data_IF_998466627225
#
_entry.id   IF_998466627225
#
_cell.length_a   1.000
_cell.length_b   1.000
_cell.length_c   1.000
_cell.angle_alpha   90.00
_cell.angle_beta   90.00
_cell.angle_gamma   90.00
#
_symmetry.space_group_name_H-M   'P 1'
#
loop_
_entity.id
_entity.type
_entity.pdbx_description
1 polymer ?
#
# COMPACT_ATOMS: atom_id res chain seq x y z
N UNK A 1 11.09 3.39 27.27
CA UNK A 1 10.76 4.28 26.73
C UNK A 1 10.27 3.94 25.29
N UNK A 2 8.97 3.36 25.00
CA UNK A 2 8.42 2.93 23.65
C UNK A 2 9.20 3.67 23.03
N UNK A 3 9.80 3.49 21.51
CA UNK A 3 9.83 4.76 20.52
C UNK A 3 8.70 4.20 19.48
N UNK A 4 8.04 5.61 19.62
CA UNK A 4 6.47 5.85 18.76
C UNK A 4 6.86 5.83 17.64
N UNK A 5 6.75 4.76 16.84
CA UNK A 5 6.71 4.51 15.23
C UNK A 5 6.21 6.06 14.50
N UNK A 6 6.93 6.04 13.58
CA UNK A 6 6.14 7.43 12.32
C UNK A 6 4.73 6.84 12.07
N UNK A 7 3.83 7.17 11.60
CA UNK A 7 2.22 7.24 11.46
C UNK A 7 2.79 6.27 9.66
N UNK A 8 3.42 6.33 8.80
CA UNK A 8 3.22 5.63 7.95
C UNK A 8 4.70 4.64 7.82
N UNK A 9 4.95 4.23 8.89
CA UNK A 9 6.37 3.41 9.08
C UNK A 9 6.51 2.61 8.19
N UNK A 10 5.00 1.63 7.97
CA UNK A 10 4.46 0.57 7.04
C UNK A 10 4.86 0.48 5.56
N UNK A 11 4.05 1.71 5.24
CA UNK A 11 4.74 2.37 3.64
C UNK A 11 6.31 2.16 3.48
N UNK A 12 7.16 2.88 4.34
CA UNK A 12 8.62 3.23 4.36
C UNK A 12 8.78 1.39 4.02
N UNK A 13 8.41 0.45 5.04
CA UNK A 13 8.83 -0.94 5.19
C UNK A 13 8.30 -1.74 3.68
N UNK A 14 7.29 -1.14 3.11
CA UNK A 14 6.83 -1.84 1.90
C UNK A 14 7.52 -1.56 0.61
N UNK A 15 8.42 -0.45 0.77
CA UNK A 15 9.03 0.18 -0.57
C UNK A 15 10.26 -0.85 -0.30
N UNK A 16 10.85 -0.46 1.07
CA UNK A 16 12.26 -1.19 1.07
C UNK A 16 11.86 -3.14 0.76
N UNK A 17 10.89 -3.20 1.11
CA UNK A 17 10.18 -4.55 0.85
C UNK A 17 10.07 -4.88 -0.98
N UNK A 18 9.49 -3.63 -1.97
CA UNK A 18 9.48 -4.15 -3.09
C UNK A 18 11.06 -3.89 -3.65
N UNK A 19 12.19 -3.01 -2.91
CA UNK A 19 13.24 -2.39 -3.99
C UNK A 19 13.63 -3.83 -3.66
N UNK A 20 13.40 -4.81 -2.74
CA UNK A 20 13.99 -6.11 -3.07
C UNK A 20 13.92 -6.81 -4.00
N UNK A 21 13.06 -6.82 -5.69
CA UNK A 21 12.75 -7.20 -6.37
C UNK A 21 13.27 -6.30 -7.45
N UNK A 22 13.92 -5.14 -7.99
CA UNK A 22 14.87 -4.42 -8.76
C UNK A 22 15.57 -5.17 -9.28
N UNK A 23 16.57 -4.87 -9.71
CA UNK A 23 17.79 -5.56 -10.48
C UNK A 23 17.71 -6.54 -11.02
N UNK A 24 18.58 -7.46 -10.60
CA UNK A 24 18.50 -9.01 -11.01
C UNK A 24 17.65 -9.84 -10.45
N UNK A 25 16.92 -9.37 -9.20
CA UNK A 25 15.71 -10.27 -9.09
C UNK A 25 14.38 -9.74 -9.51
N UNK A 26 14.52 -8.64 -10.61
CA UNK A 26 13.50 -8.42 -11.15
C UNK A 26 12.76 -9.28 -11.65
N UNK A 27 13.75 -10.69 -12.67
CA UNK A 27 12.87 -12.00 -12.96
C UNK A 27 12.63 -12.74 -12.04
N UNK A 28 12.26 -12.42 -10.86
CA UNK A 28 11.94 -13.58 -10.06
C UNK A 28 10.29 -12.50 -9.54
N UNK A 29 9.72 -11.97 -10.49
CA UNK A 29 8.33 -11.40 -10.33
C UNK A 29 7.66 -12.23 -12.27
N UNK A 30 6.61 -12.60 -11.97
CA UNK A 30 5.69 -12.77 -12.92
C UNK A 30 5.32 -11.26 -13.49
N UNK A 31 4.75 -11.52 -15.15
CA UNK A 31 4.30 -9.57 -15.39
C UNK A 31 3.50 -9.16 -14.89
N UNK A 32 2.23 -9.53 -14.14
CA UNK A 32 1.57 -9.65 -12.88
C UNK A 32 1.67 -8.93 -12.04
N UNK A 33 2.76 -9.55 -11.43
CA UNK A 33 3.34 -8.39 -10.51
C UNK A 33 4.12 -7.64 -10.81
N UNK A 34 4.92 -7.54 -11.48
CA UNK A 34 5.90 -6.42 -12.47
C UNK A 34 4.39 -5.19 -12.66
N UNK A 35 3.60 -5.66 -13.22
CA UNK A 35 2.67 -4.84 -13.36
C UNK A 35 1.59 -3.68 -12.17
N UNK A 36 1.75 -4.69 -11.26
CA UNK A 36 1.12 -4.30 -9.66
C UNK A 36 1.74 -3.16 -9.16
N UNK A 37 3.43 -3.43 -9.64
CA UNK A 37 4.47 -2.92 -8.65
C UNK A 37 4.37 -1.77 -9.06
N UNK A 38 4.52 -1.65 -10.76
CA UNK A 38 4.34 -0.68 -11.79
C UNK A 38 3.16 0.34 -11.47
N UNK A 39 2.07 0.07 -11.32
CA UNK A 39 0.98 0.90 -10.77
C UNK A 39 0.59 1.34 -9.54
N UNK A 40 1.31 0.13 -8.85
CA UNK A 40 1.72 0.81 -7.32
C UNK A 40 2.30 2.20 -7.23
N UNK A 41 3.29 2.15 -7.67
CA UNK A 41 4.28 2.84 -7.33
C UNK A 41 3.65 4.42 -8.23
N UNK A 42 2.97 4.50 -9.41
CA UNK A 42 2.36 5.82 -10.08
C UNK A 42 1.28 6.40 -8.77
N UNK A 43 1.08 5.55 -8.29
CA UNK A 43 -0.52 6.17 -7.12
C UNK A 43 0.11 6.75 -5.84
N UNK A 44 -0.32 8.15 -5.81
CA UNK A 44 0.37 9.35 -4.58
C UNK A 44 0.28 8.20 -3.02
N UNK A 45 0.94 8.67 -1.90
CA UNK A 45 1.14 8.32 -1.25
C UNK A 45 -0.07 7.98 0.06
N UNK A 46 -1.01 8.67 -0.50
CA UNK A 46 -2.48 8.37 0.46
C UNK A 46 -3.04 7.34 0.11
N UNK A 47 -3.32 7.07 -1.52
CA UNK A 47 -3.40 5.89 -2.00
C UNK A 47 -2.76 4.68 -1.64
N UNK A 48 -1.59 4.84 -1.53
CA UNK A 48 -0.38 3.64 -1.98
C UNK A 48 -0.43 3.18 -0.21
N UNK A 49 -0.50 3.78 0.83
CA UNK A 49 -1.25 4.00 2.19
C UNK A 49 -2.73 2.93 2.13
N UNK A 50 -3.88 3.37 1.72
CA UNK A 50 -4.59 2.10 1.30
C UNK A 50 -4.26 1.33 0.95
N UNK A 51 -3.64 0.83 0.24
CA UNK A 51 -3.63 -0.37 -0.74
C UNK A 51 -2.48 -1.43 0.67
N UNK A 52 -1.70 -0.90 0.94
CA UNK A 52 -0.36 -1.37 2.16
C UNK A 52 -1.22 -1.65 3.46
N UNK A 53 -2.37 -0.80 3.78
CA UNK A 53 -3.12 -1.48 5.09
C UNK A 53 -3.71 -2.05 4.58
N UNK A 54 -4.81 -2.44 3.70
CA UNK A 54 -5.67 -3.48 3.23
C UNK A 54 -4.77 -4.81 3.00
N UNK A 55 -2.88 -5.24 2.81
CA UNK A 55 -2.44 -5.73 2.42
C UNK A 55 -1.66 -6.43 3.73
N UNK A 56 -1.36 -5.35 4.73
CA UNK A 56 -0.95 -5.73 5.70
C UNK A 56 -2.29 -6.37 6.62
N UNK A 57 -3.74 -6.19 6.83
CA UNK A 57 -4.81 -7.27 7.31
C UNK A 57 -4.85 -8.55 7.61
N UNK A 58 -4.89 -8.60 8.68
CA UNK A 58 -5.00 -10.45 9.06
C UNK A 58 -6.55 -11.38 7.90
N UNK A 59 -7.29 -10.27 7.83
CA UNK A 59 -8.46 -10.91 6.77
C UNK A 59 -8.77 -10.07 5.62
N UNK A 60 -8.90 -10.68 4.45
CA UNK A 60 -9.06 -10.15 3.03
C UNK A 60 -10.00 -9.11 3.02
N UNK A 61 -11.82 -9.60 3.82
CA UNK A 61 -12.39 -8.83 3.64
C UNK A 61 -12.49 -7.78 4.94
N UNK A 62 -12.66 -6.51 4.82
CA UNK A 62 -12.66 -4.99 5.38
C UNK A 62 -14.28 -4.59 5.40
N UNK A 63 -14.39 -4.61 6.79
CA UNK A 63 -15.51 -3.49 6.87
C UNK A 63 -15.33 -1.78 6.57
N UNK A 64 -15.49 -1.29 5.22
CA UNK A 64 -14.83 -0.13 4.96
C UNK A 64 -15.22 1.02 5.60
N UNK A 65 -16.83 1.16 6.74
CA UNK A 65 -17.07 2.03 7.37
C UNK A 65 -15.70 2.14 8.99
N UNK A 66 -15.18 1.40 8.61
CA UNK A 66 -13.67 1.12 9.80
C UNK A 66 -12.57 1.25 9.36
N UNK A 67 -12.60 1.02 8.16
CA UNK A 67 -10.99 1.61 7.41
C UNK A 67 -10.62 2.99 7.41
N UNK A 68 -10.37 4.03 8.56
CA UNK A 68 -10.22 5.37 8.42
C UNK A 68 -9.11 5.44 9.24
N UNK A 69 -8.05 5.85 8.84
CA UNK A 69 -6.39 6.25 9.08
C UNK A 69 -6.57 7.44 9.35
N UNK A 70 -6.19 8.39 10.34
CA UNK A 70 -5.85 9.77 10.95
C UNK A 70 -4.64 10.41 9.78
N UNK A 71 -3.55 9.24 9.20
CA UNK A 71 -2.54 9.42 8.23
C UNK A 71 -3.23 9.65 6.98
N UNK A 72 -4.24 9.50 6.95
CA UNK A 72 -4.62 9.43 5.38
C UNK A 72 -5.37 10.23 5.15
N UNK A 73 -5.42 11.39 4.02
CA UNK A 73 -6.42 12.80 3.71
C UNK A 73 -7.20 11.57 3.10
N UNK A 74 -8.75 12.06 3.61
CA UNK A 74 -10.11 11.80 3.23
C UNK A 74 -9.98 10.18 3.00
N UNK A 75 -9.79 9.50 3.28
CA UNK A 75 -9.45 7.62 3.53
C UNK A 75 -10.51 7.54 2.53
N UNK A 76 -11.77 7.49 2.86
CA UNK A 76 -12.95 6.91 1.89
C UNK A 76 -12.98 7.31 0.50
N UNK A 77 -12.63 8.65 0.56
CA UNK A 77 -12.57 9.01 -1.40
C UNK A 77 -11.39 8.61 -1.85
N UNK A 78 -10.51 7.96 -0.85
CA UNK A 78 -8.97 7.61 -1.64
C UNK A 78 -9.50 5.83 -1.77
N UNK A 79 -10.30 5.35 -1.05
CA UNK A 79 -10.58 4.08 -1.30
C UNK A 79 -11.72 3.99 -2.45
N UNK A 80 -12.74 5.02 -2.99
CA UNK A 80 -13.26 5.38 -3.99
C UNK A 80 -12.98 5.14 -5.08
N UNK A 81 -12.02 6.16 -5.24
CA UNK A 81 -10.96 6.39 -6.08
C UNK A 81 -10.34 4.51 -6.59
N UNK A 82 -9.69 4.26 -5.34
CA UNK A 82 -8.97 2.62 -5.88
C UNK A 82 -9.94 2.06 -6.54
N UNK A 83 -11.14 2.18 -6.00
CA UNK A 83 -12.38 0.85 -6.60
C UNK A 83 -12.95 1.50 -8.24
N UNK A 84 -12.58 3.06 -8.63
CA UNK A 84 -13.25 3.28 -9.51
C UNK A 84 -11.71 3.02 -10.90
N UNK A 85 -10.82 3.39 -10.16
CA UNK A 85 -9.50 3.59 -11.34
C UNK A 85 -8.42 2.48 -11.11
N UNK A 86 -8.43 1.67 -10.13
CA UNK A 86 -7.34 0.39 -9.72
C UNK A 86 -7.47 -0.69 -10.41
#
# INVERSE_FOLDING_TARGET
MRKDLPPRYYLTHFHEFLKFFEGANSMLLSDEAADFVERFNALDDDKQCIVVRAANRKYAVIDRTQFNYSEIAVPQEQIDWLTDNG
#
